data_IF_206036703504
#
_entry.id   IF_206036703504
#
_cell.length_a   1.000
_cell.length_b   1.000
_cell.length_c   1.000
_cell.angle_alpha   90.00
_cell.angle_beta   90.00
_cell.angle_gamma   90.00
#
_symmetry.space_group_name_H-M   'P 1'
#
loop_
_entity.id
_entity.type
_entity.pdbx_description
1 polymer ?
#
# COMPACT_ATOMS: atom_id res chain seq x y z
N UNK A 1 5.71 -9.70 -3.18
CA UNK A 1 4.63 -10.24 -3.49
C UNK A 1 2.99 -9.62 -3.08
N UNK A 2 2.09 -9.48 -4.03
CA UNK A 2 0.80 -8.81 -3.32
C UNK A 2 -0.35 -9.47 -2.77
N UNK A 3 -0.33 -8.93 -1.75
CA UNK A 3 -1.13 -9.69 -1.21
C UNK A 3 -2.89 -9.14 -0.69
N UNK A 4 -3.11 -7.85 -1.21
CA UNK A 4 -4.31 -7.52 -1.32
C UNK A 4 -4.44 -5.61 -1.70
N UNK A 5 -5.55 -5.58 -2.42
CA UNK A 5 -5.97 -3.93 -2.26
C UNK A 5 -6.79 -3.92 -1.44
N UNK A 6 -5.99 -2.53 -0.87
CA UNK A 6 -6.98 -1.53 0.32
C UNK A 6 -7.18 -0.09 -0.10
N UNK A 7 -8.63 0.17 -0.13
CA UNK A 7 -8.72 1.55 -0.57
C UNK A 7 -9.93 2.12 0.03
N UNK A 8 -10.07 3.27 0.14
CA UNK A 8 -11.56 4.14 0.85
C UNK A 8 -12.06 5.10 -1.02
N UNK A 9 -12.96 6.36 -0.85
CA UNK A 9 -13.21 7.07 -1.16
C UNK A 9 -12.02 8.08 -1.63
N UNK A 10 -10.94 8.06 -1.49
CA UNK A 10 -10.15 9.06 -1.83
C UNK A 10 -8.59 8.18 -2.22
N UNK A 11 -7.84 7.48 -1.69
CA UNK A 11 -7.12 6.68 -2.28
C UNK A 11 -6.61 4.82 -2.43
N UNK A 12 -6.23 4.39 -2.83
CA UNK A 12 -6.08 3.06 -3.44
C UNK A 12 -4.85 2.64 -2.97
N UNK A 13 -4.86 1.58 -2.57
CA UNK A 13 -3.25 1.28 -2.31
C UNK A 13 -3.08 -0.67 -1.98
N UNK A 14 -1.95 -1.07 -2.96
CA UNK A 14 -1.98 -2.59 -2.66
C UNK A 14 -0.86 -2.89 -1.20
N UNK A 15 -1.39 -3.94 -0.61
CA UNK A 15 -0.70 -4.02 0.16
C UNK A 15 0.70 -5.37 0.15
N UNK A 16 2.02 -4.69 0.33
CA UNK A 16 3.03 -6.00 -0.69
C UNK A 16 3.64 -6.54 1.11
N UNK A 17 4.47 -7.99 0.50
CA UNK A 17 5.35 -8.57 1.13
C UNK A 17 6.68 -8.24 0.27
N UNK A 18 7.63 -7.62 0.84
CA UNK A 18 8.77 -7.85 0.17
C UNK A 18 9.45 -9.22 0.08
N UNK A 19 10.09 -10.11 -0.56
CA UNK A 19 10.68 -10.81 -0.97
C UNK A 19 12.10 -11.33 -1.23
N UNK A 20 12.91 -10.67 0.21
CA UNK A 20 14.27 -10.78 0.00
C UNK A 20 14.87 -11.92 0.98
N UNK A 21 15.64 -12.46 0.38
CA UNK A 21 16.30 -13.67 0.04
C UNK A 21 17.56 -13.23 1.53
N UNK A 22 18.24 -12.14 1.27
CA UNK A 22 19.13 -11.62 1.85
C UNK A 22 19.63 -10.43 2.72
N UNK A 23 17.58 -10.30 3.64
CA UNK A 23 17.16 -9.46 4.22
C UNK A 23 17.62 -7.94 4.20
N UNK A 24 18.61 -7.89 3.01
CA UNK A 24 19.04 -6.58 2.82
C UNK A 24 18.20 -4.76 2.73
N UNK A 25 17.07 -5.06 2.25
CA UNK A 25 15.65 -4.32 1.75
C UNK A 25 14.90 -4.12 3.01
N UNK A 26 14.96 -3.53 4.20
CA UNK A 26 13.45 -3.12 5.13
C UNK A 26 12.91 -2.27 4.59
N UNK A 27 11.17 -1.82 4.96
CA UNK A 27 10.52 -0.92 4.49
C UNK A 27 10.38 -0.02 5.75
N UNK A 28 10.59 1.00 5.79
CA UNK A 28 10.47 2.10 7.14
C UNK A 28 8.87 2.28 7.38
N UNK A 29 8.47 2.12 6.54
CA UNK A 29 6.90 2.06 6.45
C UNK A 29 6.21 1.07 7.71
N UNK A 30 4.92 1.43 7.93
CA UNK A 30 4.39 0.33 9.10
C UNK A 30 3.71 -1.02 8.34
N UNK A 31 3.10 -0.20 7.53
CA UNK A 31 3.06 -1.36 5.88
C UNK A 31 3.63 -1.25 4.71
N UNK A 32 4.12 -2.07 4.14
CA UNK A 32 4.88 -2.16 3.07
C UNK A 32 3.64 -2.36 1.70
N UNK A 33 3.97 -0.81 0.67
CA UNK A 33 2.98 -0.75 -0.14
C UNK A 33 2.99 0.17 -1.28
N UNK A 34 2.02 -0.52 -2.38
CA UNK A 34 2.33 0.42 -3.97
C UNK A 34 1.16 1.26 -3.66
N UNK A 35 1.24 2.26 -3.74
CA UNK A 35 0.35 3.88 -4.18
C UNK A 35 -0.33 3.11 -5.24
N UNK A 36 -1.74 3.07 -5.97
CA UNK A 36 -2.22 2.85 -7.10
C UNK A 36 -2.62 3.93 -7.63
N UNK A 37 -3.06 5.05 -6.89
CA UNK A 37 -3.81 6.41 -7.24
C UNK A 37 -4.52 6.95 -6.01
N UNK A 38 -5.04 7.88 -6.51
CA UNK A 38 -5.62 9.17 -5.54
C UNK A 38 -6.52 10.02 -6.34
N UNK A 39 -8.00 9.89 -5.81
CA UNK A 39 -9.14 10.60 -6.33
C UNK A 39 -8.79 11.93 -7.08
N UNK A 40 -7.84 12.84 -6.63
CA UNK A 40 -7.76 14.41 -7.23
C UNK A 40 -6.16 14.34 -6.69
N UNK A 41 -6.11 15.34 -7.36
CA UNK A 41 -4.68 16.82 -6.92
C UNK A 41 -4.53 16.47 -5.77
N UNK A 42 -5.71 17.00 -5.17
CA UNK A 42 -5.85 17.66 -3.54
C UNK A 42 -5.55 16.62 -2.35
N UNK A 43 -5.53 15.42 -3.07
CA UNK A 43 -4.87 14.24 -2.20
C UNK A 43 -3.34 13.70 -2.42
N UNK A 44 -2.65 13.91 -1.67
CA UNK A 44 -1.59 13.34 -1.58
C UNK A 44 -1.23 11.84 -1.73
N UNK A 45 -0.22 11.28 -2.36
CA UNK A 45 -0.03 10.33 -2.52
C UNK A 45 0.42 9.44 -1.09
N UNK A 46 1.17 10.44 -0.48
CA UNK A 46 1.73 9.57 1.15
C UNK A 46 0.82 9.68 1.75
N UNK A 47 -0.85 9.89 1.96
CA UNK A 47 -1.65 9.65 2.82
C UNK A 47 -2.47 8.43 2.82
N UNK A 48 -1.87 7.43 1.67
CA UNK A 48 -1.85 6.00 1.45
C UNK A 48 -0.87 5.22 2.94
N UNK A 49 -0.29 6.54 3.76
CA UNK A 49 0.24 5.51 4.94
C UNK A 49 -0.97 5.46 6.08
N UNK A 50 -1.16 6.49 5.83
CA UNK A 50 -2.69 6.91 7.09
C UNK A 50 -3.56 6.42 6.73
N UNK A 51 -4.06 5.61 5.31
CA UNK A 51 -5.39 4.91 5.27
C UNK A 51 -5.00 3.51 5.52
N UNK A 52 -3.45 3.02 5.48
CA UNK A 52 -3.04 1.72 5.94
C UNK A 52 -3.11 1.40 7.41
N UNK A 53 -2.90 2.34 8.06
CA UNK A 53 -2.60 2.79 9.48
C UNK A 53 -3.95 2.67 10.40
N UNK A 54 -4.47 3.43 9.50
CA UNK A 54 -6.18 3.32 10.29
C UNK A 54 -6.57 1.72 9.68
N UNK A 55 -6.54 1.50 8.27
CA UNK A 55 -7.64 -0.32 8.08
C UNK A 55 -6.85 -1.08 9.32
N UNK A 56 -5.46 -0.80 9.51
CA UNK A 56 -4.90 -1.81 10.75
C UNK A 56 -6.17 -1.92 12.18
N UNK A 57 -6.40 -0.75 12.14
CA UNK A 57 -6.77 -0.65 13.93
C UNK A 57 -8.45 -0.63 13.65
N UNK A 58 -9.06 -0.39 12.33
CA UNK A 58 -10.58 -0.34 12.22
C UNK A 58 -10.90 -1.65 11.25
N UNK A 59 -9.90 -2.14 10.66
CA UNK A 59 -10.64 -3.15 9.33
C UNK A 59 -11.26 -2.29 8.74
N UNK A 60 -11.84 -3.13 7.38
CA UNK A 60 -12.41 -3.27 6.16
C UNK A 60 -13.65 -3.51 6.90
N UNK A 61 -14.54 -2.67 6.34
CA UNK A 61 -16.12 -2.98 6.48
C UNK A 61 -16.81 -1.48 6.13
N UNK A 62 -18.34 -1.27 5.67
CA UNK A 62 -19.06 -0.80 5.34
C UNK A 62 -19.16 0.71 6.45
N UNK A 63 -19.25 0.46 7.67
CA UNK A 63 -19.48 1.09 9.09
C UNK A 63 -17.57 1.92 9.21
N UNK A 64 -16.45 1.06 8.04
CA UNK A 64 -15.37 1.91 8.57
C UNK A 64 -14.64 2.47 7.25
N UNK A 65 -15.83 2.67 6.26
CA UNK A 65 -15.66 2.76 5.16
C UNK A 65 -14.18 2.38 4.14
N UNK A 66 -13.64 1.35 4.54
CA UNK A 66 -12.78 0.84 3.76
C UNK A 66 -12.73 -0.74 3.53
N UNK A 67 -12.51 -0.68 2.26
CA UNK A 67 -12.89 -1.81 1.23
C UNK A 67 -11.55 -2.41 1.04
N UNK A 68 -11.60 -4.08 1.65
CA UNK A 68 -10.22 -4.51 1.24
C UNK A 68 -10.46 -5.58 -0.13
N UNK A 69 -9.47 -6.30 -1.12
CA UNK A 69 -9.83 -7.16 -1.91
C UNK A 69 -8.70 -8.02 -1.71
N UNK A 70 -8.76 -9.47 -1.33
CA UNK A 70 -7.29 -10.19 -1.57
C UNK A 70 -6.57 -11.03 -3.34
N UNK A 71 -5.92 -10.82 -3.21
CA UNK A 71 -5.04 -11.11 -4.66
C UNK A 71 -5.34 -12.69 -4.31
N UNK A 72 -5.70 -13.53 -5.11
CA UNK A 72 -5.93 -15.27 -4.48
C UNK A 72 -4.80 -15.68 -5.23
N UNK A 73 -4.13 -15.45 -5.91
CA UNK A 73 -2.90 -15.82 -6.58
C UNK A 73 -1.70 -15.23 -5.90
N UNK A 74 -1.32 -14.15 -5.25
CA UNK A 74 -0.38 -13.46 -4.56
C UNK A 74 0.60 -13.49 -5.25
N UNK A 75 1.24 -12.88 -6.45
CA UNK A 75 1.66 -12.96 -7.22
C UNK A 75 3.42 -11.80 -6.66
N UNK A 76 4.64 -12.58 -6.90
CA UNK A 76 5.38 -12.18 -6.71
C UNK A 76 6.03 -11.66 -7.94
N UNK A 77 6.40 -10.29 -7.89
CA UNK A 77 6.67 -9.55 -9.13
C UNK A 77 8.30 -9.28 -9.04
N UNK A 78 9.25 -9.33 -9.59
CA UNK A 78 10.46 -9.22 -9.94
C UNK A 78 10.53 -7.21 -10.39
N UNK A 79 11.51 -6.73 -9.08
CA UNK A 79 11.79 -5.42 -8.73
C UNK A 79 13.26 -5.10 -8.89
N UNK A 80 13.22 -3.51 -8.87
CA UNK A 80 14.71 -3.23 -8.82
C UNK A 80 14.35 -2.10 -7.80
N UNK A 81 15.60 -2.09 -6.99
CA UNK A 81 15.84 -0.62 -6.13
C UNK A 81 16.73 0.38 -6.09
N UNK A 82 15.79 1.63 -6.16
CA UNK A 82 16.66 2.55 -6.89
C UNK A 82 16.24 3.77 -5.96
N UNK A 83 17.41 4.71 -5.70
CA UNK A 83 17.69 6.50 -4.85
C UNK A 83 16.41 7.20 -6.21
N UNK A 84 15.17 7.91 -5.68
CA UNK A 84 14.60 8.71 -6.34
C UNK A 84 14.47 9.76 -5.73
N UNK A 85 14.90 11.22 -6.26
CA UNK A 85 14.87 12.26 -5.97
C UNK A 85 13.40 12.87 -5.98
N UNK A 86 12.19 12.34 -5.30
CA UNK A 86 11.04 13.52 -5.74
C UNK A 86 11.36 15.02 -5.20
N UNK A 87 11.14 16.10 -5.91
CA UNK A 87 10.74 17.06 -5.29
C UNK A 87 8.82 16.95 -4.86
N UNK A 88 8.65 17.67 -3.91
CA UNK A 88 7.41 18.12 -3.43
C UNK A 88 7.10 19.25 -3.65
#
# INVERSE_FOLDING_TARGET
MLERVVFDDRIMAIVVRLSDQDDQWQCVNRVAHITVGTRDDSVKPKESNDLLARWLEVGSSPETQIGEIVFTEKPVLKGTVAPVLAKW
#
